data_IF_872950254094
#
_entry.id   IF_872950254094
#
_cell.length_a   1.000
_cell.length_b   1.000
_cell.length_c   1.000
_cell.angle_alpha   90.00
_cell.angle_beta   90.00
_cell.angle_gamma   90.00
#
_symmetry.space_group_name_H-M   'P 1'
#
loop_
_entity.id
_entity.type
_entity.pdbx_description
1 polymer ?
#
# COMPACT_ATOMS: atom_id res chain seq x y z
N UNK A 1 -28.80 -9.03 -18.05
CA UNK A 1 -28.41 -8.23 -17.58
C UNK A 1 -28.89 -8.18 -16.18
N UNK A 2 -27.83 -7.98 -14.97
CA UNK A 2 -28.34 -8.49 -13.32
C UNK A 2 -28.23 -7.33 -12.64
N UNK A 3 -29.35 -7.51 -11.90
CA UNK A 3 -29.57 -6.64 -11.02
C UNK A 3 -28.73 -6.46 -9.11
N UNK A 4 -28.30 -6.38 -8.87
CA UNK A 4 -28.04 -6.64 -6.78
C UNK A 4 -28.63 -5.68 -5.93
N UNK A 5 -29.15 -6.04 -5.27
CA UNK A 5 -29.81 -5.56 -4.15
C UNK A 5 -28.77 -5.66 -2.68
N UNK A 6 -28.65 -4.76 -2.01
CA UNK A 6 -28.12 -4.34 -0.61
C UNK A 6 -29.37 -4.07 0.24
N UNK A 7 -29.13 -4.14 1.42
CA UNK A 7 -30.54 -4.23 2.50
C UNK A 7 -29.64 -4.38 4.13
N UNK A 8 -29.91 -3.18 4.72
CA UNK A 8 -28.62 -2.71 5.54
C UNK A 8 -28.84 -1.59 7.04
N UNK A 9 -28.91 -1.72 8.13
CA UNK A 9 -29.57 -0.99 9.44
C UNK A 9 -28.70 0.40 8.96
N UNK A 10 -29.34 1.40 8.94
CA UNK A 10 -28.81 2.58 9.27
C UNK A 10 -29.33 2.82 10.69
N UNK A 11 -28.83 4.26 11.18
CA UNK A 11 -29.24 5.23 12.00
C UNK A 11 -30.61 5.64 12.23
N UNK A 12 -31.08 5.40 10.74
CA UNK A 12 -32.55 6.18 10.64
C UNK A 12 -33.44 4.83 9.82
N UNK A 13 -33.22 4.01 10.63
CA UNK A 13 -33.99 2.55 9.68
C UNK A 13 -33.36 2.26 9.07
N UNK A 14 -34.11 0.70 7.78
CA UNK A 14 -33.17 -0.29 7.12
C UNK A 14 -33.20 0.90 5.86
N UNK A 15 -31.87 0.82 4.98
CA UNK A 15 -31.11 1.62 3.72
C UNK A 15 -31.31 0.75 2.98
N UNK A 16 -31.91 0.64 1.61
CA UNK A 16 -31.95 -0.41 0.72
C UNK A 16 -31.44 0.52 -0.41
N UNK A 17 -30.04 -0.35 -0.87
CA UNK A 17 -29.54 0.03 -2.76
C UNK A 17 -29.60 -0.91 -3.54
N UNK A 18 -30.20 -0.74 -4.95
CA UNK A 18 -30.00 -1.56 -6.18
C UNK A 18 -29.25 -0.81 -7.11
N UNK A 19 -28.21 -1.69 -7.72
CA UNK A 19 -27.55 -1.32 -8.48
C UNK A 19 -27.24 -2.37 -10.21
N UNK A 20 -27.05 -1.87 -10.83
CA UNK A 20 -26.78 -2.88 -12.17
C UNK A 20 -25.19 -3.41 -12.40
N UNK A 21 -25.14 -5.29 -12.51
CA UNK A 21 -24.01 -5.50 -12.14
C UNK A 21 -23.42 -5.41 -13.62
N UNK A 22 -22.31 -4.97 -13.34
CA UNK A 22 -21.51 -4.55 -14.53
C UNK A 22 -21.44 -5.99 -16.12
N UNK A 23 -21.46 -6.09 -17.36
CA UNK A 23 -21.38 -7.37 -18.22
C UNK A 23 -19.90 -7.58 -17.79
N UNK A 24 -19.11 -9.13 -17.76
CA UNK A 24 -18.37 -10.28 -17.88
C UNK A 24 -17.94 -10.39 -16.81
N UNK A 25 -16.94 -11.72 -16.70
CA UNK A 25 -15.88 -12.62 -15.72
C UNK A 25 -15.41 -11.23 -14.97
N UNK A 26 -15.70 -11.26 -13.18
CA UNK A 26 -14.97 -10.98 -12.70
C UNK A 26 -13.47 -11.34 -12.17
N UNK A 27 -12.69 -10.41 -12.23
CA UNK A 27 -11.12 -10.66 -12.48
C UNK A 27 -10.57 -11.70 -11.60
N UNK A 28 -9.99 -12.75 -11.61
CA UNK A 28 -9.66 -13.75 -10.71
C UNK A 28 -8.24 -13.06 -9.92
N UNK A 29 -8.34 -12.07 -8.96
CA UNK A 29 -7.32 -11.23 -8.40
C UNK A 29 -6.65 -11.85 -7.13
N UNK A 30 -7.66 -13.04 -6.29
CA UNK A 30 -6.93 -14.06 -5.66
C UNK A 30 -5.34 -14.11 -5.46
N UNK A 31 -4.63 -14.61 -6.61
CA UNK A 31 -3.84 -15.00 -6.81
C UNK A 31 -2.48 -13.63 -6.36
N UNK A 32 -3.01 -12.61 -6.72
CA UNK A 32 -2.57 -10.97 -5.95
C UNK A 32 -1.95 -11.22 -4.81
N UNK A 33 -3.14 -12.24 -4.09
CA UNK A 33 -3.37 -11.81 -2.38
C UNK A 33 -2.68 -13.01 -2.05
N UNK A 34 -2.12 -13.95 -3.00
CA UNK A 34 -0.84 -14.96 -2.05
C UNK A 34 0.29 -14.77 -2.00
N UNK A 35 0.98 -13.49 -2.09
CA UNK A 35 2.68 -12.99 -1.92
C UNK A 35 3.35 -13.77 -0.93
N UNK A 36 4.09 -14.42 -1.55
CA UNK A 36 5.04 -14.58 -0.96
C UNK A 36 6.29 -13.96 -1.26
N UNK A 37 6.11 -13.31 -0.02
CA UNK A 37 7.29 -12.08 0.41
C UNK A 37 8.63 -12.61 0.57
N UNK A 38 9.52 -11.87 -0.49
CA UNK A 38 10.78 -12.09 -0.36
C UNK A 38 11.23 -10.78 0.67
N UNK A 39 10.84 -9.83 1.16
CA UNK A 39 10.76 -8.74 1.66
C UNK A 39 9.84 -8.40 2.37
N UNK A 40 10.03 -7.73 3.93
CA UNK A 40 9.15 -6.97 4.17
C UNK A 40 9.19 -6.05 5.55
N UNK A 41 8.16 -4.98 5.15
CA UNK A 41 8.22 -3.47 5.80
C UNK A 41 7.41 -3.35 7.08
N UNK A 42 7.65 -3.37 8.38
CA UNK A 42 6.93 -2.96 9.25
C UNK A 42 6.87 -1.35 9.73
N UNK A 43 5.64 -0.53 10.13
CA UNK A 43 5.92 0.66 10.53
C UNK A 43 4.70 1.39 11.03
N UNK A 44 5.22 2.57 11.43
CA UNK A 44 3.77 3.20 12.35
C UNK A 44 2.94 3.63 11.29
N UNK A 45 1.78 2.98 11.39
CA UNK A 45 0.69 4.07 9.85
C UNK A 45 0.59 5.31 10.19
N UNK A 46 0.59 6.09 11.53
CA UNK A 46 0.08 7.05 11.49
C UNK A 46 1.36 8.16 11.02
N UNK A 47 2.64 7.82 11.43
CA UNK A 47 3.97 8.57 10.79
C UNK A 47 3.83 8.19 9.11
N UNK A 48 3.51 6.95 8.80
CA UNK A 48 3.77 7.24 7.45
C UNK A 48 2.91 7.94 6.55
N UNK A 49 1.45 7.75 6.74
CA UNK A 49 0.51 8.49 6.09
C UNK A 49 1.14 10.03 6.10
N UNK A 50 1.41 10.72 7.69
CA UNK A 50 1.81 12.13 7.38
C UNK A 50 3.22 12.22 6.24
N UNK A 51 4.15 11.32 6.62
CA UNK A 51 5.38 11.60 5.91
C UNK A 51 4.57 11.16 4.11
N UNK A 52 3.86 10.51 3.94
CA UNK A 52 3.16 10.60 2.51
C UNK A 52 2.95 11.32 2.15
N UNK A 53 1.82 12.50 3.01
CA UNK A 53 1.08 13.81 2.67
C UNK A 53 1.82 14.40 2.26
N UNK A 54 3.41 14.98 3.22
CA UNK A 54 3.71 15.61 3.24
C UNK A 54 5.18 15.65 1.49
N UNK A 55 5.39 14.43 1.77
CA UNK A 55 6.58 13.85 0.33
C UNK A 55 5.78 14.43 -0.94
N UNK A 56 4.12 13.37 -0.83
CA UNK A 56 3.20 13.66 -2.12
C UNK A 56 2.97 15.42 -2.68
N UNK A 57 2.97 16.33 -1.79
CA UNK A 57 2.69 17.45 -2.28
C UNK A 57 3.79 18.17 -2.98
N UNK A 58 4.82 17.40 -3.36
CA UNK A 58 5.74 18.06 -4.65
C UNK A 58 5.96 16.90 -5.47
N UNK A 59 5.63 15.90 -5.53
CA UNK A 59 4.91 14.93 -6.74
C UNK A 59 4.35 15.42 -7.50
N UNK A 60 4.92 15.15 -8.96
CA UNK A 60 3.94 15.62 -10.27
C UNK A 60 3.05 13.83 -10.92
N UNK A 61 1.80 15.03 -11.70
CA UNK A 61 0.90 13.56 -11.61
C UNK A 61 1.35 12.53 -11.90
N UNK A 62 1.96 12.49 -12.18
CA UNK A 62 2.87 10.56 -12.52
C UNK A 62 4.23 10.35 -12.55
N UNK A 63 4.62 11.01 -11.47
CA UNK A 63 5.85 10.89 -10.50
C UNK A 63 5.91 9.78 -9.47
N UNK A 64 6.41 8.69 -9.26
CA UNK A 64 6.80 7.92 -8.72
C UNK A 64 6.86 8.39 -7.16
N UNK A 65 5.87 7.87 -6.15
CA UNK A 65 6.78 8.02 -4.55
C UNK A 65 7.67 7.18 -4.47
N UNK A 66 8.99 7.53 -4.38
CA UNK A 66 9.90 6.57 -3.96
C UNK A 66 10.31 6.09 -2.51
N UNK A 67 10.04 4.63 -2.33
CA UNK A 67 10.28 4.13 -0.79
C UNK A 67 11.46 3.41 -1.29
N UNK A 68 12.82 3.96 -0.58
CA UNK A 68 14.11 3.01 0.01
C UNK A 68 14.27 2.34 1.30
N UNK A 69 14.08 0.78 1.09
CA UNK A 69 14.13 0.39 2.26
C UNK A 69 15.39 -0.03 2.44
N UNK A 70 15.68 0.48 3.68
CA UNK A 70 17.03 0.30 4.54
C UNK A 70 16.88 -0.67 5.42
N UNK A 71 18.28 -0.67 6.28
CA UNK A 71 17.68 -2.42 7.03
C UNK A 71 16.64 -1.86 8.60
N UNK A 72 17.11 -0.69 8.48
CA UNK A 72 16.13 -0.27 10.29
C UNK A 72 14.96 1.00 9.76
N UNK A 73 15.11 1.38 8.37
CA UNK A 73 14.13 2.73 8.20
C UNK A 73 13.44 2.41 7.10
N UNK A 74 12.63 3.15 6.97
CA UNK A 74 12.14 3.61 5.23
C UNK A 74 12.09 4.74 4.97
N UNK A 75 13.04 5.46 3.75
CA UNK A 75 13.46 6.63 3.67
C UNK A 75 12.16 6.63 1.91
N UNK A 76 11.00 7.87 2.19
CA UNK A 76 9.96 8.46 1.30
C UNK A 76 10.52 9.57 0.26
N UNK A 77 10.54 9.59 -0.94
CA UNK A 77 10.99 10.63 -1.62
C UNK A 77 9.95 10.86 -3.11
N UNK A 78 10.18 12.16 -3.46
CA UNK A 78 9.35 12.60 -4.40
C UNK A 78 10.07 13.91 -4.95
N UNK A 79 10.10 14.03 -6.22
CA UNK A 79 10.79 15.21 -7.35
C UNK A 79 9.66 15.74 -8.37
N UNK A 80 10.14 16.66 -8.24
CA UNK A 80 9.31 17.67 -9.71
C UNK A 80 10.41 18.02 -10.34
N UNK A 81 10.79 17.30 -11.34
CA UNK A 81 11.97 17.83 -12.26
C UNK A 81 13.01 18.33 -11.62
N UNK A 82 13.96 19.46 -11.65
CA UNK A 82 15.28 20.42 -10.92
C UNK A 82 14.36 21.23 -9.81
N UNK A 83 12.85 21.25 -9.95
CA UNK A 83 12.37 22.26 -9.11
C UNK A 83 11.80 22.34 -7.39
N UNK A 84 11.70 20.58 -7.04
CA UNK A 84 11.33 20.66 -5.98
C UNK A 84 11.68 19.49 -5.76
N UNK A 85 12.42 19.02 -4.07
CA UNK A 85 12.59 17.71 -3.71
C UNK A 85 11.85 17.64 -2.28
N UNK A 86 11.41 16.70 -2.03
CA UNK A 86 11.29 16.30 -0.47
C UNK A 86 11.63 14.75 -0.22
N UNK A 87 12.13 14.81 0.81
CA UNK A 87 12.41 13.51 1.43
C UNK A 87 12.35 13.08 2.93
N UNK A 88 11.62 12.08 3.27
CA UNK A 88 11.53 11.91 4.98
C UNK A 88 11.90 10.26 4.89
N UNK A 89 12.44 10.13 6.29
CA UNK A 89 13.21 8.82 6.35
C UNK A 89 12.03 8.65 8.06
N UNK A 90 11.79 7.69 8.24
CA UNK A 90 10.41 7.20 9.23
C UNK A 90 11.41 5.64 9.47
N UNK A 91 11.20 5.44 10.95
CA UNK A 91 11.46 4.34 11.38
C UNK A 91 11.05 2.85 10.91
N UNK A 92 11.42 1.88 11.01
CA UNK A 92 10.51 0.51 9.86
C UNK A 92 11.47 -0.62 10.76
N UNK A 93 10.80 -1.69 10.88
CA UNK A 93 11.47 -2.69 10.96
C UNK A 93 11.33 -3.69 9.51
N UNK A 94 12.79 -3.87 9.32
CA UNK A 94 12.37 -4.86 7.87
C UNK A 94 13.03 -6.20 8.10
N UNK A 95 12.43 -7.13 7.01
CA UNK A 95 12.63 -8.56 7.29
C UNK A 95 12.93 -9.44 5.86
N UNK A 96 14.10 -9.62 5.81
CA UNK A 96 14.05 -10.04 4.51
C UNK A 96 13.93 -11.56 4.67
N UNK A 97 13.22 -12.50 3.60
CA UNK A 97 12.54 -13.67 3.80
C UNK A 97 13.49 -14.92 3.32
N UNK A 98 14.70 -14.43 2.40
CA UNK A 98 15.16 -14.86 1.49
C UNK A 98 16.78 -14.68 1.92
N UNK A 99 17.97 -15.50 1.83
CA UNK A 99 19.17 -15.80 1.94
C UNK A 99 19.36 -14.85 0.58
N UNK A 100 20.84 -14.16 0.83
CA UNK A 100 21.49 -13.63 0.16
C UNK A 100 21.44 -12.06 -0.08
N UNK A 101 21.82 -11.15 -1.10
CA UNK A 101 21.16 -9.53 -0.65
C UNK A 101 19.82 -9.36 -1.24
N UNK A 102 18.81 -8.74 -0.88
CA UNK A 102 17.78 -8.14 -1.19
C UNK A 102 17.31 -7.98 -2.47
N UNK A 103 15.84 -8.48 -2.35
CA UNK A 103 15.65 -8.76 -4.29
C UNK A 103 15.04 -7.03 -3.97
N UNK A 104 14.68 -6.38 -3.49
CA UNK A 104 13.95 -5.35 -3.57
C UNK A 104 14.50 -4.33 -2.37
N UNK A 105 15.14 -3.23 -2.82
CA UNK A 105 15.87 -2.16 -2.24
C UNK A 105 15.42 -1.10 -2.53
N UNK A 106 14.29 -0.73 -3.32
CA UNK A 106 13.34 0.10 -3.47
C UNK A 106 11.62 0.40 -3.87
N UNK A 107 10.92 0.84 -4.11
CA UNK A 107 9.70 0.67 -4.38
C UNK A 107 9.25 1.85 -5.12
N UNK A 108 8.33 2.18 -6.24
CA UNK A 108 8.09 3.09 -6.38
C UNK A 108 6.26 2.79 -6.39
N UNK A 109 5.36 3.86 -5.79
CA UNK A 109 3.99 3.86 -5.62
C UNK A 109 3.72 4.98 -6.20
N UNK A 110 2.11 5.10 -6.71
CA UNK A 110 1.82 5.86 -6.74
C UNK A 110 0.86 6.52 -5.91
N UNK A 111 1.31 7.81 -5.57
CA UNK A 111 1.25 8.89 -4.48
C UNK A 111 -0.28 8.40 -3.79
N UNK A 112 -1.47 8.71 -4.65
CA UNK A 112 -2.50 8.13 -4.43
C UNK A 112 -3.01 6.94 -4.10
N UNK A 113 -2.54 6.06 -4.39
CA UNK A 113 -3.17 4.62 -3.96
C UNK A 113 -2.21 4.07 -2.97
N UNK A 114 -1.10 4.85 -2.64
CA UNK A 114 -0.53 4.42 -1.37
C UNK A 114 -1.16 5.24 -0.08
N UNK A 115 -1.76 6.42 -0.51
CA UNK A 115 -2.81 7.10 0.82
C UNK A 115 -3.87 6.68 0.68
N UNK A 116 -4.50 5.92 0.05
CA UNK A 116 -6.06 5.25 0.18
C UNK A 116 -5.54 3.87 0.59
N UNK A 117 -4.32 3.17 0.00
CA UNK A 117 -4.22 2.00 0.90
C UNK A 117 -4.10 2.04 2.42
N UNK A 118 -2.99 3.16 2.65
CA UNK A 118 -2.57 3.79 4.35
C UNK A 118 -4.25 4.24 5.15
N UNK A 119 -5.20 4.75 4.40
CA UNK A 119 -5.84 5.57 4.77
C UNK A 119 -7.17 4.89 5.35
N UNK A 120 -6.88 3.77 4.87
CA UNK A 120 -8.46 2.40 4.72
C UNK A 120 -7.93 1.58 6.22
N UNK A 121 -6.68 1.89 6.40
CA UNK A 121 -6.09 1.29 7.88
C UNK A 121 -6.64 1.67 8.78
N UNK A 122 -7.26 0.64 9.85
CA UNK A 122 -7.54 1.41 11.47
C UNK A 122 -6.55 0.71 12.02
N UNK A 123 -5.47 0.28 11.89
CA UNK A 123 -4.89 -0.42 12.78
C UNK A 123 -3.18 0.62 13.30
N UNK A 124 -2.90 0.56 14.51
CA UNK A 124 -1.79 1.56 14.46
C UNK A 124 -0.36 1.06 13.92
N UNK A 125 -0.37 0.05 13.23
CA UNK A 125 1.07 -0.30 12.43
C UNK A 125 0.73 -0.94 10.69
N UNK A 126 1.43 -0.72 9.89
CA UNK A 126 0.91 -0.94 8.83
C UNK A 126 2.27 -2.28 8.33
N UNK A 127 1.81 -3.15 7.44
CA UNK A 127 2.85 -4.78 7.17
C UNK A 127 3.03 -4.51 5.54
N UNK A 128 3.90 -4.09 4.71
CA UNK A 128 3.93 -4.37 3.39
C UNK A 128 4.72 -5.70 2.99
N UNK A 129 4.28 -6.40 2.13
CA UNK A 129 4.82 -7.13 1.40
C UNK A 129 5.03 -7.02 0.26
N UNK A 130 7.03 -7.40 -0.09
CA UNK A 130 7.18 -7.50 -1.57
C UNK A 130 7.64 -8.85 -2.18
N UNK A 131 7.98 -8.71 -3.19
CA UNK A 131 8.20 -9.75 -3.86
C UNK A 131 9.80 -9.64 -5.09
N UNK A 132 9.48 -8.99 -5.87
CA UNK A 132 10.28 -8.24 -6.56
C UNK A 132 10.17 -7.03 -7.25
N UNK A 133 11.22 -6.03 -7.84
CA UNK A 133 10.79 -4.84 -8.26
C UNK A 133 9.45 -5.27 -9.35
N UNK A 134 9.16 -3.88 -9.48
CA UNK A 134 7.26 -3.94 -10.35
C UNK A 134 6.73 -4.77 -10.14
N UNK A 135 6.63 -5.81 -8.95
CA UNK A 135 5.85 -7.02 -8.79
C UNK A 135 4.91 -6.31 -7.95
N UNK A 136 3.56 -6.72 -7.38
CA UNK A 136 2.64 -6.23 -6.28
C UNK A 136 3.28 -6.24 -5.25
N UNK A 137 2.69 -4.82 -4.55
CA UNK A 137 3.01 -4.64 -3.10
C UNK A 137 1.41 -5.22 -2.62
N UNK A 138 1.81 -6.19 -1.11
CA UNK A 138 0.50 -6.14 -0.34
C UNK A 138 0.81 -5.45 0.49
N UNK A 139 -0.71 -4.82 1.28
CA UNK A 139 -0.51 -3.87 2.01
C UNK A 139 -1.42 -4.62 3.07
N UNK A 140 -1.33 -4.21 4.13
CA UNK A 140 -2.34 -4.65 5.62
C UNK A 140 -1.84 -3.93 6.81
N UNK A 141 -2.84 -3.95 7.73
CA UNK A 141 -2.83 -3.78 8.82
C UNK A 141 -1.94 -4.64 9.86
N UNK A 142 -1.51 -4.26 11.39
CA UNK A 142 -0.78 -4.93 12.28
C UNK A 142 -1.46 -4.37 13.48
N UNK A 143 -2.39 -4.92 14.44
CA UNK A 143 -2.53 -4.27 16.13
C UNK A 143 -1.65 -4.15 16.52
N UNK A 144 -0.40 -5.58 16.95
CA UNK A 144 0.34 -5.53 17.28
C UNK A 144 1.47 -5.53 16.56
N UNK A 145 2.69 -4.82 16.72
CA UNK A 145 4.20 -4.95 15.88
C UNK A 145 4.97 -6.25 15.66
N UNK A 146 4.51 -6.75 16.89
CA UNK A 146 5.01 -8.12 16.33
C UNK A 146 3.98 -9.40 16.13
N UNK A 147 3.03 -8.68 16.08
CA UNK A 147 1.81 -9.76 15.84
C UNK A 147 1.47 -10.03 14.15
N UNK A 148 0.58 -11.01 13.61
CA UNK A 148 0.28 -11.17 12.40
C UNK A 148 -0.72 -10.16 11.51
N UNK A 149 -0.08 -10.09 10.17
CA UNK A 149 -0.68 -9.20 9.62
C UNK A 149 -2.03 -9.51 9.64
N UNK A 150 -3.03 -8.95 9.47
CA UNK A 150 -4.55 -9.21 9.39
C UNK A 150 -5.10 -9.50 7.94
N UNK A 151 -5.82 -10.30 8.16
CA UNK A 151 -6.31 -11.28 6.87
C UNK A 151 -7.83 -10.46 6.30
N UNK A 152 -8.43 -9.72 7.17
CA UNK A 152 -9.58 -9.40 6.47
C UNK A 152 -9.72 -8.22 5.78
N UNK A 153 -8.37 -7.36 6.02
CA UNK A 153 -8.57 -6.38 4.71
C UNK A 153 -7.04 -6.40 4.20
N UNK A 154 -6.87 -6.71 3.04
CA UNK A 154 -5.36 -6.60 1.92
C UNK A 154 -6.10 -5.73 1.07
N UNK A 155 -4.61 -5.28 0.86
CA UNK A 155 -4.85 -4.44 -0.29
C UNK A 155 -3.75 -4.60 -0.93
N UNK A 156 -3.76 -4.49 -2.29
CA UNK A 156 -3.33 -4.92 -3.16
C UNK A 156 -2.48 -3.34 -4.10
N UNK A 157 -1.18 -3.08 -4.57
CA UNK A 157 -0.76 -2.18 -4.79
C UNK A 157 0.34 -2.42 -6.12
N UNK A 158 0.17 -2.19 -7.21
CA UNK A 158 1.05 -2.25 -8.70
C UNK A 158 2.03 -1.58 -8.34
N UNK A 159 3.24 -1.61 -7.93
CA UNK A 159 4.42 -1.05 -8.28
C UNK A 159 4.60 -0.26 -9.57
N UNK A 160 4.92 1.02 -9.36
CA UNK A 160 5.72 2.14 -10.78
C UNK A 160 7.20 1.97 -10.78
N UNK A 161 7.36 1.72 -12.14
CA UNK A 161 8.59 1.88 -12.33
C UNK A 161 9.41 3.08 -11.97
N UNK A 162 10.42 2.58 -10.99
CA UNK A 162 11.41 3.88 -11.07
C UNK A 162 12.43 3.76 -12.08
N UNK A 163 12.48 5.41 -12.42
CA UNK A 163 13.22 5.60 -13.16
C UNK A 163 14.65 5.46 -12.78
N UNK A 164 15.64 4.91 -13.50
CA UNK A 164 17.10 4.74 -13.85
C UNK A 164 17.90 5.55 -13.02
#
# INVERSE_FOLDING_TARGET
EGLVGFEGDGANGVRRMTTRLLSGEFPKVRHLMDIKATRSVRARTDELINSVRRVSLVAERNTPLRMVINDDSVALSAATGDQAQASEAIEAVVTNHVDGEPTITAAGFNPHYLSDALGALDTPYVHFSFTAPGKPCLVTGLNDFDGKPETDYRHVIMLMRLPS
#
